data_IF_655838452459
#
_entry.id   IF_655838452459
#
_cell.length_a   1.000
_cell.length_b   1.000
_cell.length_c   1.000
_cell.angle_alpha   90.00
_cell.angle_beta   90.00
_cell.angle_gamma   90.00
#
_symmetry.space_group_name_H-M   'P 1'
#
loop_
_entity.id
_entity.type
_entity.pdbx_description
1 polymer ?
#
# COMPACT_ATOMS: atom_id res chain seq x y z
N UNK A 1 -6.96 -9.05 -16.16
CA UNK A 1 -7.12 -7.24 -16.36
C UNK A 1 -6.06 -6.74 -15.25
N UNK A 2 -4.89 -5.69 -15.64
CA UNK A 2 -3.84 -5.87 -14.40
C UNK A 2 -5.06 -4.60 -13.78
N UNK A 3 -4.59 -4.95 -11.99
CA UNK A 3 -4.98 -4.16 -11.10
C UNK A 3 -4.33 -2.42 -11.29
N UNK A 4 -5.42 -1.16 -11.38
CA UNK A 4 -4.90 -0.04 -10.79
C UNK A 4 -4.50 -0.06 -9.49
N UNK A 5 -3.30 0.30 -9.62
CA UNK A 5 -2.72 0.79 -7.94
C UNK A 5 -2.62 2.10 -7.71
N UNK A 6 -2.88 3.26 -8.91
CA UNK A 6 -2.53 4.85 -8.54
C UNK A 6 -3.57 5.68 -8.05
N UNK A 7 -4.55 4.57 -8.61
CA UNK A 7 -6.29 4.54 -7.20
C UNK A 7 -5.58 4.88 -5.64
N UNK A 8 -4.77 3.90 -4.90
CA UNK A 8 -4.57 3.82 -3.47
C UNK A 8 -3.39 4.38 -3.29
N UNK A 9 -2.60 4.88 -4.43
CA UNK A 9 -0.99 5.21 -3.93
C UNK A 9 -1.40 7.44 -3.49
N UNK A 10 -0.45 7.16 -2.68
CA UNK A 10 -0.49 8.95 -2.99
C UNK A 10 0.67 9.26 -3.51
N UNK A 11 0.44 10.86 -4.36
CA UNK A 11 1.13 11.06 -5.05
C UNK A 11 2.09 11.41 -4.79
N UNK A 12 3.61 11.20 -5.91
CA UNK A 12 4.95 11.72 -5.27
C UNK A 12 5.80 10.66 -4.52
N UNK A 13 5.17 9.65 -4.20
CA UNK A 13 5.76 9.20 -2.94
C UNK A 13 6.46 7.33 -3.18
N UNK A 14 6.37 7.32 -4.16
CA UNK A 14 6.80 6.52 -5.04
C UNK A 14 8.19 6.81 -5.59
N UNK A 15 9.57 6.30 -6.63
CA UNK A 15 9.58 5.31 -5.45
C UNK A 15 9.83 4.14 -4.61
N UNK A 16 8.79 3.27 -4.20
CA UNK A 16 9.23 2.91 -2.63
C UNK A 16 10.69 2.44 -2.17
N UNK A 17 11.10 2.30 -0.69
CA UNK A 17 12.00 2.12 -0.22
C UNK A 17 13.01 0.53 -0.32
N UNK A 18 11.52 -0.07 -0.48
CA UNK A 18 12.14 -1.77 0.15
C UNK A 18 12.90 -2.46 -1.04
N UNK A 19 13.79 -3.40 -0.97
CA UNK A 19 14.72 -3.83 -1.73
C UNK A 19 14.12 -4.76 -2.64
N UNK A 20 14.95 -4.46 -3.76
CA UNK A 20 14.34 -5.68 -5.40
C UNK A 20 14.08 -7.01 -4.39
N UNK A 21 13.20 -7.43 -4.82
CA UNK A 21 12.44 -9.30 -4.16
C UNK A 21 11.95 -9.26 -2.59
N UNK A 22 12.40 -7.94 -1.89
CA UNK A 22 11.31 -7.74 -0.99
C UNK A 22 9.92 -7.85 -0.57
N UNK A 23 9.36 -8.55 0.23
CA UNK A 23 8.05 -9.30 0.30
C UNK A 23 7.11 -8.33 0.85
N UNK A 24 7.66 -7.05 1.33
CA UNK A 24 6.62 -6.18 1.77
C UNK A 24 5.95 -5.50 0.76
N UNK A 25 7.28 -4.93 -0.88
CA UNK A 25 5.95 -4.92 -1.78
C UNK A 25 5.09 -5.39 -2.07
N UNK A 26 5.39 -7.22 -1.98
CA UNK A 26 4.02 -7.91 -2.86
C UNK A 26 2.86 -7.92 -1.75
N UNK A 27 3.10 -7.88 -0.23
CA UNK A 27 1.96 -7.46 1.06
C UNK A 27 1.28 -6.37 0.28
N UNK A 28 1.73 -5.22 0.21
CA UNK A 28 1.66 -4.01 -0.14
C UNK A 28 0.72 -4.28 -0.91
N UNK A 29 0.82 -4.67 -2.39
CA UNK A 29 -0.22 -5.42 -3.44
C UNK A 29 -1.21 -5.71 -3.11
N UNK A 30 -1.27 -6.65 -2.08
CA UNK A 30 -2.27 -7.59 -2.19
C UNK A 30 -3.20 -6.98 -0.81
N UNK A 31 -2.46 -6.07 0.04
CA UNK A 31 -3.53 -5.26 0.58
C UNK A 31 -4.33 -4.23 0.01
N UNK A 32 -3.63 -3.88 -0.36
CA UNK A 32 -4.56 -2.85 -1.51
C UNK A 32 -5.75 -3.54 -2.16
N UNK A 33 -5.58 -4.64 -3.56
CA UNK A 33 -6.52 -4.99 -3.82
C UNK A 33 -7.36 -5.60 -3.17
N UNK A 34 -7.05 -6.12 -1.31
CA UNK A 34 -7.94 -6.61 -0.45
C UNK A 34 -9.29 -5.56 -0.31
N UNK A 35 -8.68 -4.27 0.19
CA UNK A 35 -9.21 -2.99 0.73
C UNK A 35 -10.06 -2.13 -0.80
N UNK A 36 -9.60 -2.62 -1.76
CA UNK A 36 -10.60 -2.09 -3.26
C UNK A 36 -11.59 -3.23 -2.92
N UNK A 37 -11.35 -4.69 -2.77
CA UNK A 37 -12.86 -5.98 -2.85
C UNK A 37 -13.62 -5.74 -1.91
N UNK A 38 -13.45 -4.67 -0.91
CA UNK A 38 -14.12 -4.77 0.14
C UNK A 38 -15.36 -3.36 0.56
N UNK A 39 -14.86 -2.86 -0.69
CA UNK A 39 -15.26 -1.54 -1.22
C UNK A 39 -15.83 -0.44 0.16
N UNK A 40 -14.86 -0.35 1.15
CA UNK A 40 -14.86 0.29 1.46
C UNK A 40 -14.30 1.54 1.71
N UNK A 41 -14.80 3.08 1.56
CA UNK A 41 -14.75 4.51 1.48
C UNK A 41 -13.12 4.42 2.23
N UNK A 42 -12.31 5.01 1.55
CA UNK A 42 -11.06 5.02 1.88
C UNK A 42 -10.64 6.24 3.11
N UNK A 43 -11.76 7.33 3.91
CA UNK A 43 -11.57 7.90 4.58
C UNK A 43 -12.12 7.29 5.69
N UNK A 44 -12.99 5.86 5.94
CA UNK A 44 -13.12 5.47 6.70
C UNK A 44 -11.85 4.44 7.16
N UNK A 45 -10.81 4.13 6.49
CA UNK A 45 -9.84 3.13 6.63
C UNK A 45 -8.45 3.89 7.47
N UNK A 46 -8.23 3.77 8.50
CA UNK A 46 -6.85 3.77 9.33
C UNK A 46 -6.05 3.16 9.18
N UNK A 47 -4.79 3.41 8.03
CA UNK A 47 -3.53 1.88 8.60
C UNK A 47 -2.39 2.98 9.29
N UNK A 48 -2.27 2.06 10.29
CA UNK A 48 -1.17 2.37 11.50
C UNK A 48 0.17 1.14 11.39
N UNK A 49 0.79 1.74 11.38
CA UNK A 49 2.74 0.42 11.72
C UNK A 49 3.28 1.12 13.28
N UNK A 50 4.18 0.35 13.37
CA UNK A 50 5.38 0.66 14.44
C UNK A 50 6.59 0.99 13.51
N UNK A 51 7.99 0.42 13.80
CA UNK A 51 9.49 0.88 13.26
C UNK A 51 9.79 0.20 12.80
N UNK A 52 10.33 -0.08 11.39
CA UNK A 52 10.87 -0.58 11.12
C UNK A 52 11.24 -0.28 9.19
N UNK A 53 11.07 -1.52 8.36
CA UNK A 53 11.50 -1.04 6.95
C UNK A 53 9.72 -1.73 6.17
N UNK A 54 8.69 -2.57 7.11
CA UNK A 54 6.85 -2.83 6.49
C UNK A 54 6.58 -1.44 7.04
N UNK A 55 6.97 -0.68 8.36
CA UNK A 55 6.37 0.36 8.39
C UNK A 55 6.44 1.59 7.67
N UNK A 56 7.02 1.70 6.95
CA UNK A 56 6.98 2.80 5.32
C UNK A 56 5.27 2.54 5.13
N UNK A 57 5.12 1.31 4.62
CA UNK A 57 3.57 1.30 3.94
C UNK A 57 2.58 2.53 4.18
N UNK A 58 2.18 2.50 5.24
CA UNK A 58 1.33 3.58 5.13
C UNK A 58 1.80 5.07 4.56
N UNK A 59 3.23 5.56 4.50
CA UNK A 59 3.32 6.67 4.06
C UNK A 59 3.28 6.34 2.33
N UNK A 60 3.01 5.03 1.83
CA UNK A 60 2.13 5.21 0.08
C UNK A 60 1.00 5.54 0.15
N UNK A 61 -0.14 5.52 1.19
CA UNK A 61 -1.28 5.34 0.69
C UNK A 61 -1.84 7.00 1.18
#
# INVERSE_FOLDING_TARGET
>A
MVFNYDRHIRHGKLPHIWCPGCTYGIVFKSLLRAVESMQIPKDHIALVSGIGCASRLPGYV
#
